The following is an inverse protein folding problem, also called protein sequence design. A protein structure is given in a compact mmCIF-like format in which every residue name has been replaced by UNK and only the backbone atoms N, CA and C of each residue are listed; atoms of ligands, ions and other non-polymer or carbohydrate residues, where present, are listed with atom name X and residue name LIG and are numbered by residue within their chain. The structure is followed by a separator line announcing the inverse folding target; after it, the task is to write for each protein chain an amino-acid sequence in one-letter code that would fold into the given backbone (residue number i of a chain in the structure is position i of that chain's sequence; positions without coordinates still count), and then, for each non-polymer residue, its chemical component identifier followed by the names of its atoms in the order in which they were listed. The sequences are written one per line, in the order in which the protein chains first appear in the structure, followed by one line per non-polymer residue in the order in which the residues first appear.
data_IF_107143601897
#
_entry.id   IF_107143601897
#
_cell.length_a   1.000
_cell.length_b   1.000
_cell.length_c   1.000
_cell.angle_alpha   90.00
_cell.angle_beta   90.00
_cell.angle_gamma   90.00
#
_symmetry.space_group_name_H-M   'P 1'
#
loop_
_entity.id
_entity.type
_entity.pdbx_description
1 polymer ?
#
# COMPACT_ATOMS: atom_id res chain seq x y z
N UNK A 1 -3.21 16.33 -31.91
CA UNK A 1 -3.46 16.24 -29.98
C UNK A 1 -3.83 15.26 -29.55
N UNK A 2 -3.04 14.37 -28.63
CA UNK A 2 -3.84 13.17 -28.32
C UNK A 2 -5.41 13.49 -27.67
N UNK A 3 -6.42 12.83 -27.97
CA UNK A 3 -7.35 13.34 -27.40
C UNK A 3 -7.19 13.18 -25.74
N UNK A 4 -7.96 13.87 -25.44
CA UNK A 4 -8.20 13.88 -23.64
C UNK A 4 -9.50 12.98 -23.44
N UNK A 5 -8.87 11.68 -22.53
CA UNK A 5 -10.12 10.91 -22.56
C UNK A 5 -10.36 11.65 -21.53
N UNK A 6 -12.25 11.46 -21.15
CA UNK A 6 -13.36 12.06 -20.80
C UNK A 6 -14.44 10.93 -20.20
N UNK A 7 -14.72 10.64 -18.96
CA UNK A 7 -15.98 10.29 -18.54
C UNK A 7 -15.09 9.06 -17.71
N UNK A 8 -15.76 8.14 -17.01
CA UNK A 8 -15.42 6.91 -16.32
C UNK A 8 -15.06 5.79 -17.13
N UNK A 9 -13.73 5.07 -17.17
CA UNK A 9 -13.44 4.11 -17.64
C UNK A 9 -14.42 2.98 -17.85
N UNK A 10 -14.65 2.95 -18.96
CA UNK A 10 -15.68 1.46 -19.25
C UNK A 10 -15.69 0.76 -21.06
N UNK A 11 -15.98 -0.01 -20.75
CA UNK A 11 -16.07 -1.08 -22.47
C UNK A 11 -17.30 -0.20 -23.43
N UNK A 12 -17.53 -0.56 -24.20
CA UNK A 12 -17.96 -0.55 -25.29
C UNK A 12 -19.71 -0.85 -25.18
N UNK A 13 -19.86 -1.81 -24.45
CA UNK A 13 -20.81 -2.60 -23.78
C UNK A 13 -21.60 -2.27 -22.41
N UNK A 14 -20.79 -1.22 -21.97
CA UNK A 14 -20.97 -0.62 -20.11
C UNK A 14 -20.35 -0.78 -19.17
N UNK A 15 -19.33 -2.27 -19.28
CA UNK A 15 -18.75 -2.80 -18.03
C UNK A 15 -17.47 -1.70 -17.41
N UNK A 16 -18.42 -1.34 -16.24
CA UNK A 16 -16.93 -0.72 -15.56
C UNK A 16 -15.85 -0.54 -15.56
N UNK A 17 -14.35 -0.22 -15.52
CA UNK A 17 -13.03 -0.47 -15.81
C UNK A 17 -12.57 0.39 -15.35
N UNK A 18 -12.42 1.11 -13.77
CA UNK A 18 -11.98 2.04 -13.02
C UNK A 18 -10.39 2.24 -13.52
N UNK A 19 -9.71 3.72 -13.75
CA UNK A 19 -8.55 3.55 -14.22
C UNK A 19 -8.00 3.92 -13.04
N UNK A 20 -7.26 3.28 -12.22
CA UNK A 20 -6.42 3.85 -11.42
C UNK A 20 -5.16 4.06 -11.58
N UNK A 21 -4.32 5.15 -10.58
CA UNK A 21 -3.26 5.54 -10.51
C UNK A 21 -2.45 4.46 -9.70
N UNK A 22 -1.13 4.60 -10.07
CA UNK A 22 0.01 4.43 -9.04
C UNK A 22 1.16 5.35 -8.83
N UNK A 23 1.52 5.30 -7.43
CA UNK A 23 2.04 6.52 -7.09
C UNK A 23 2.92 6.12 -6.22
N UNK A 24 4.37 6.50 -6.21
CA UNK A 24 5.89 6.34 -5.53
C UNK A 24 5.75 7.98 -5.34
N UNK A 25 5.06 8.80 -5.39
CA UNK A 25 5.99 10.38 -4.54
C UNK A 25 4.69 11.05 -4.33
N UNK A 26 4.55 12.09 -3.58
CA UNK A 26 4.00 12.58 -3.65
C UNK A 26 3.48 13.92 -4.75
N UNK A 27 4.69 14.09 -6.03
CA UNK A 27 4.10 14.74 -7.09
C UNK A 27 3.46 14.55 -7.88
N UNK A 28 3.58 13.18 -8.54
CA UNK A 28 2.56 12.77 -9.17
C UNK A 28 0.76 12.20 -8.30
N UNK A 29 0.08 13.11 -7.36
CA UNK A 29 -0.51 12.95 -7.09
C UNK A 29 -1.33 14.11 -7.76
N UNK A 30 -0.87 14.77 -8.13
CA UNK A 30 -1.26 16.21 -8.73
C UNK A 30 -1.63 15.65 -10.24
N UNK A 31 -0.31 15.43 -10.57
CA UNK A 31 -0.84 14.45 -12.04
C UNK A 31 -2.10 13.43 -12.60
N UNK A 32 -2.13 12.70 -11.15
CA UNK A 32 -3.14 11.63 -11.49
C UNK A 32 -4.54 11.90 -11.07
N UNK A 33 -4.58 13.13 -10.14
CA UNK A 33 -5.83 13.80 -10.09
C UNK A 33 -6.47 14.63 -11.68
N UNK A 34 -5.09 15.34 -12.28
CA UNK A 34 -5.37 16.07 -13.50
C UNK A 34 -5.57 15.41 -14.59
N UNK A 35 -5.10 14.11 -14.80
CA UNK A 35 -5.40 12.77 -15.52
C UNK A 35 -7.03 12.16 -15.24
N UNK A 36 -7.57 12.87 -14.27
CA UNK A 36 -8.72 12.03 -14.17
C UNK A 36 -8.60 10.31 -13.68
N UNK A 37 -7.89 10.06 -12.91
CA UNK A 37 -7.43 8.72 -12.32
C UNK A 37 -8.60 8.57 -11.22
N UNK A 38 -9.41 7.36 -11.41
CA UNK A 38 -10.69 7.08 -10.77
C UNK A 38 -10.49 6.69 -9.27
N UNK A 39 -9.28 6.83 -8.80
CA UNK A 39 -8.79 6.71 -7.40
C UNK A 39 -7.01 6.35 -7.46
N UNK A 40 -6.83 5.37 -6.48
CA UNK A 40 -5.60 5.03 -6.34
C UNK A 40 -5.46 3.53 -6.23
N UNK A 41 -5.15 2.66 -6.94
CA UNK A 41 -4.48 1.54 -7.10
C UNK A 41 -3.58 0.28 -6.33
N UNK A 42 -2.35 1.83 -6.34
CA UNK A 42 -1.21 1.49 -5.49
C UNK A 42 -0.87 2.74 -5.23
N UNK A 43 -0.58 3.16 -3.83
CA UNK A 43 0.76 4.14 -3.15
C UNK A 43 1.64 2.98 -2.40
N UNK A 44 2.59 3.34 -2.86
CA UNK A 44 3.88 2.50 -2.38
C UNK A 44 4.31 3.67 -1.64
N UNK A 45 4.68 2.79 0.34
CA UNK A 45 4.44 3.69 0.83
C UNK A 45 6.34 4.05 1.30
N UNK A 46 7.27 3.19 0.52
CA UNK A 46 8.75 3.37 0.48
C UNK A 46 8.97 5.17 0.56
N UNK A 47 8.19 5.67 -0.19
CA UNK A 47 8.40 7.07 0.07
C UNK A 47 8.06 8.38 1.55
N UNK A 48 7.68 7.86 2.59
CA UNK A 48 7.97 8.01 3.77
C UNK A 48 9.37 7.32 4.70
N UNK A 49 9.83 5.92 4.11
CA UNK A 49 10.97 5.10 5.01
C UNK A 49 12.35 5.28 4.24
N UNK A 50 12.34 5.45 3.22
CA UNK A 50 13.60 5.88 2.48
C UNK A 50 14.44 7.01 2.29
N UNK A 51 15.50 7.48 2.18
CA UNK A 51 16.52 8.31 2.24
C UNK A 51 16.46 9.38 3.47
N UNK A 52 16.36 8.55 4.55
CA UNK A 52 16.12 9.42 6.09
C UNK A 52 16.78 8.35 7.57
N UNK A 53 17.27 9.38 8.37
CA UNK A 53 18.33 8.46 8.94
C UNK A 53 17.30 7.85 10.78
N UNK A 54 16.07 8.58 10.75
CA UNK A 54 14.99 7.52 11.17
C UNK A 54 13.62 7.20 10.74
N UNK A 55 12.49 6.33 11.12
CA UNK A 55 11.91 5.75 10.96
C UNK A 55 10.80 7.01 11.22
N UNK A 56 9.44 7.18 10.07
CA UNK A 56 8.15 8.33 10.10
C UNK A 56 7.36 8.07 11.53
N UNK A 57 7.38 8.81 12.01
CA UNK A 57 6.35 7.96 13.16
C UNK A 57 4.68 8.33 12.72
N UNK A 58 4.05 7.83 13.80
CA UNK A 58 3.01 7.81 13.33
C UNK A 58 2.23 9.01 12.70
N UNK A 59 2.00 10.27 13.62
CA UNK A 59 1.26 11.09 13.47
C UNK A 59 1.86 11.66 11.71
N UNK A 60 3.29 11.33 11.42
CA UNK A 60 3.69 11.75 10.37
C UNK A 60 3.35 11.28 9.29
N UNK A 61 3.22 10.09 9.38
CA UNK A 61 2.68 8.73 8.29
C UNK A 61 1.12 9.14 7.81
N UNK A 62 0.56 9.28 8.81
CA UNK A 62 -1.21 9.92 9.13
C UNK A 62 -1.15 11.39 8.17
N UNK A 63 -0.56 11.62 8.12
CA UNK A 63 -0.77 13.19 7.88
C UNK A 63 -0.30 12.48 6.16
N UNK A 64 0.33 12.45 6.07
CA UNK A 64 0.79 11.71 4.50
C UNK A 64 -0.21 11.26 3.92
N UNK A 65 -0.96 9.82 4.27
CA UNK A 65 -1.88 9.13 4.37
C UNK A 65 -3.20 10.39 3.61
N UNK A 66 -3.30 11.09 4.95
CA UNK A 66 -4.80 11.82 5.20
C UNK A 66 -4.63 12.60 3.74
N UNK A 67 -3.27 13.13 3.44
CA UNK A 67 -3.06 14.19 3.04
C UNK A 67 -3.64 14.15 1.07
N UNK A 68 -2.67 12.05 0.92
CA UNK A 68 -2.92 12.21 -0.74
C UNK A 68 -4.72 11.17 -0.73
N UNK A 69 -5.17 11.03 0.36
CA UNK A 69 -6.64 10.45 0.06
C UNK A 69 -7.57 11.83 0.17
N UNK A 70 -7.48 13.05 0.78
CA UNK A 70 -8.32 14.16 0.70
C UNK A 70 -8.36 13.87 -0.95
N UNK A 71 -7.27 14.25 -2.02
CA UNK A 71 -7.61 14.43 -2.84
C UNK A 71 -8.17 13.20 -3.91
N UNK A 72 -8.73 12.21 -3.44
CA UNK A 72 -9.49 11.30 -3.81
C UNK A 72 -10.97 10.73 -3.20
N UNK A 73 -11.80 12.00 -3.04
CA UNK A 73 -12.75 12.12 -1.92
C UNK A 73 -13.86 10.83 -2.84
N UNK A 74 -14.42 9.99 -1.98
CA UNK A 74 -15.30 8.95 -2.30
C UNK A 74 -14.51 8.46 -3.26
N UNK A 75 -13.79 7.79 -3.67
CA UNK A 75 -12.39 6.94 -4.07
C UNK A 75 -11.83 6.06 -3.35
N UNK A 76 -10.99 4.66 -4.22
CA UNK A 76 -10.57 3.78 -3.71
C UNK A 76 -8.98 4.49 -3.11
N UNK A 77 -8.75 4.69 -2.36
CA UNK A 77 -6.79 4.66 -1.89
C UNK A 77 -6.15 3.39 -1.75
N UNK A 78 -5.78 2.54 -2.06
CA UNK A 78 -4.88 1.31 -1.83
C UNK A 78 -3.08 1.79 -1.49
N UNK A 79 -2.99 1.69 -0.40
CA UNK A 79 -2.17 1.55 0.59
C UNK A 79 -1.25 0.04 0.82
N UNK A 80 -0.20 0.00 0.03
CA UNK A 80 0.84 -0.65 0.15
C UNK A 80 1.08 -0.70 1.22
N UNK A 81 1.81 -1.87 2.31
CA UNK A 81 2.50 -1.41 3.49
C UNK A 81 3.83 -1.54 3.43
N UNK A 82 4.61 -1.29 4.33
CA UNK A 82 6.10 -1.12 3.28
C UNK A 82 6.35 -2.82 2.93
N UNK A 83 7.19 -2.44 1.64
CA UNK A 83 8.16 -3.10 0.53
C UNK A 83 9.37 -3.01 0.76
N UNK A 84 10.14 -3.30 1.22
CA UNK A 84 11.53 -3.19 1.74
C UNK A 84 12.30 -4.82 2.36
N UNK A 85 13.54 -5.10 1.55
CA UNK A 85 14.11 -6.33 1.60
C UNK A 85 15.73 -6.15 2.04
N UNK A 86 16.72 -7.06 2.27
CA UNK A 86 18.50 -6.59 2.26
C UNK A 86 18.39 -5.64 1.24
N UNK A 87 17.98 -5.52 -0.13
CA UNK A 87 18.86 -4.54 -1.05
C UNK A 87 18.43 -3.18 -1.07
N UNK A 88 17.87 -2.64 0.16
CA UNK A 88 17.73 -1.49 0.63
C UNK A 88 18.34 -1.17 1.75
N UNK A 89 19.37 0.29 2.33
CA UNK A 89 19.69 0.13 3.17
C UNK A 89 19.02 1.32 3.83
N UNK A 90 18.26 0.79 4.83
CA UNK A 90 17.61 1.89 5.86
C UNK A 90 17.99 1.23 7.34
N UNK A 91 18.51 3.11 8.24
CA UNK A 91 19.39 2.84 8.88
C UNK A 91 18.48 2.06 10.64
N UNK A 92 17.44 2.50 10.58
CA UNK A 92 16.89 1.66 11.77
C UNK A 92 16.46 0.72 11.45
N UNK A 93 16.45 -0.01 10.03
CA UNK A 93 16.31 -1.54 10.29
C UNK A 93 17.67 -2.47 10.55
N UNK A 94 17.32 -3.95 11.17
CA UNK A 94 18.52 -4.37 11.12
C UNK A 94 18.90 -4.58 9.39
N UNK A 95 20.36 -4.76 9.50
CA UNK A 95 21.30 -5.18 8.27
C UNK A 95 21.03 -6.56 8.40
N UNK A 96 20.77 -7.03 7.18
CA UNK A 96 20.38 -8.49 6.50
C UNK A 96 21.20 -8.69 5.67
N UNK A 97 22.21 -9.50 5.99
CA UNK A 97 23.19 -9.76 4.56
C UNK A 97 22.40 -11.23 3.81
N UNK A 98 21.65 -11.28 2.96
CA UNK A 98 21.53 -12.56 2.41
C UNK A 98 21.66 -12.70 0.89
N UNK A 99 21.89 -13.85 0.43
CA UNK A 99 22.56 -14.64 -0.75
C UNK A 99 21.52 -14.12 -1.90
N UNK A 100 20.22 -14.19 -1.64
CA UNK A 100 19.02 -13.40 -2.74
C UNK A 100 17.87 -12.70 -1.85
N UNK A 101 18.35 -11.18 -1.42
CA UNK A 101 16.97 -10.27 -1.49
C UNK A 101 15.96 -10.51 -1.92
N UNK A 102 15.86 -11.21 -3.04
CA UNK A 102 14.23 -10.97 -3.46
C UNK A 102 13.71 -12.50 -3.30
N UNK A 103 14.14 -13.27 -2.82
CA UNK A 103 13.22 -14.26 -2.25
C UNK A 103 13.85 -14.43 -0.31
N UNK A 104 14.51 -13.45 0.24
CA UNK A 104 14.41 -13.35 1.44
C UNK A 104 13.28 -12.96 2.07
N UNK A 105 14.21 -11.85 3.45
CA UNK A 105 13.26 -11.31 4.56
C UNK A 105 12.91 -10.23 3.67
N UNK A 106 11.95 -9.57 2.86
CA UNK A 106 11.06 -8.55 2.90
C UNK A 106 9.83 -8.56 2.83
N UNK A 107 9.34 -7.43 2.86
CA UNK A 107 7.79 -6.95 2.70
C UNK A 107 6.99 -7.63 3.95
N UNK A 108 5.58 -8.43 3.83
CA UNK A 108 5.18 -8.62 5.25
C UNK A 108 6.07 -9.82 5.99
N UNK A 109 7.03 -10.55 5.32
CA UNK A 109 7.62 -11.29 6.12
C UNK A 109 8.79 -10.70 6.77
N UNK A 110 9.91 -9.84 6.68
CA UNK A 110 10.20 -8.71 7.62
C UNK A 110 9.48 -7.92 8.65
N UNK A 111 7.81 -7.67 8.30
CA UNK A 111 7.46 -7.33 9.44
C UNK A 111 6.96 -8.39 10.12
N UNK A 112 6.25 -9.35 9.73
CA UNK A 112 5.60 -10.61 10.60
C UNK A 112 6.86 -11.01 11.65
N UNK A 113 8.21 -11.22 11.27
CA UNK A 113 9.41 -12.37 11.78
C UNK A 113 10.32 -11.27 12.68
N UNK A 114 10.08 -10.19 12.15
CA UNK A 114 11.71 -8.82 12.61
C UNK A 114 11.08 -8.07 13.28
N UNK A 115 10.52 -7.37 12.78
CA UNK A 115 9.60 -5.93 12.89
C UNK A 115 8.53 -5.73 12.86
N UNK A 116 7.43 -6.50 13.72
CA UNK A 116 6.08 -6.68 13.68
C UNK A 116 5.56 -4.92 13.89
N UNK A 117 6.39 -4.28 15.12
CA UNK A 117 6.21 -3.57 15.87
C UNK A 117 5.86 -2.05 14.70
N UNK A 118 7.03 -2.19 13.54
CA UNK A 118 7.03 -1.22 12.18
C UNK A 118 5.65 -1.18 11.34
N UNK A 119 5.37 -2.65 11.57
CA UNK A 119 3.64 -2.70 10.53
C UNK A 119 2.71 -2.26 11.28
N UNK A 120 2.37 -2.68 12.63
CA UNK A 120 1.62 -2.13 13.87
C UNK A 120 1.20 -0.53 13.70
N UNK A 121 2.94 0.48 13.76
CA UNK A 121 2.51 1.62 13.57
C UNK A 121 1.75 2.31 12.26
N UNK A 122 2.85 1.70 10.85
CA UNK A 122 2.26 1.88 10.02
C UNK A 122 0.62 1.48 9.78
N UNK A 123 -0.12 0.59 10.10
CA UNK A 123 -1.62 0.43 10.39
C UNK A 123 -2.27 0.87 10.93
N UNK A 124 -1.57 1.64 12.75
CA UNK A 124 -2.21 2.75 13.27
C UNK A 124 -2.51 3.95 12.39
N UNK A 125 -1.31 4.48 11.77
CA UNK A 125 -0.83 5.83 10.44
C UNK A 125 -2.35 5.44 9.51
N UNK A 126 -2.53 4.60 8.84
CA UNK A 126 -3.41 4.36 7.48
C UNK A 126 -4.90 4.52 8.74
N UNK A 127 -5.29 3.59 9.66
CA UNK A 127 -6.90 3.48 9.98
C UNK A 127 -6.47 5.13 10.84
N UNK A 128 -5.53 5.99 11.50
CA UNK A 128 -5.94 7.51 11.73
C UNK A 128 -6.32 7.93 10.38
N UNK A 129 -5.90 7.82 9.39
CA UNK A 129 -6.43 8.53 8.47
C UNK A 129 -7.52 8.46 7.51
N UNK A 130 -7.57 7.18 7.50
CA UNK A 130 -9.22 6.28 7.08
C UNK A 130 -10.24 7.01 8.17
N UNK A 131 -10.11 7.33 9.39
CA UNK A 131 -11.25 7.90 10.10
C UNK A 131 -11.43 9.22 9.94
N UNK A 132 -10.60 10.01 9.40
CA UNK A 132 -10.55 11.39 8.96
C UNK A 132 -10.64 12.08 7.44
N UNK A 133 -11.07 11.23 6.48
CA UNK A 133 -10.97 11.60 4.78
C UNK A 133 -12.30 10.45 4.32
N UNK A 134 -13.27 11.02 3.29
CA UNK A 134 -13.68 10.75 2.30
C UNK A 134 -13.65 9.53 1.68
N UNK A 135 -12.20 9.42 1.47
CA UNK A 135 -11.46 8.37 0.43
C UNK A 135 -11.90 6.92 1.29
N UNK A 136 -12.38 5.92 -0.05
CA UNK A 136 -12.30 4.51 0.61
C UNK A 136 -10.73 4.28 0.69
N UNK A 137 -10.20 4.21 1.98
CA UNK A 137 -9.04 3.79 2.06
C UNK A 137 -8.90 2.53 2.49
N UNK A 138 -8.07 1.78 2.06
CA UNK A 138 -7.90 0.09 1.80
C UNK A 138 -6.23 0.03 1.86
N UNK A 139 -5.76 -1.04 2.68
CA UNK A 139 -4.73 -1.62 2.95
C UNK A 139 -4.36 -3.26 2.13
N UNK A 140 -3.17 -3.28 0.94
CA UNK A 140 -2.67 -4.15 1.17
C UNK A 140 -1.20 -4.60 1.51
N UNK A 141 -1.12 -6.16 1.62
CA UNK A 141 0.60 -6.76 2.07
C UNK A 141 0.88 -6.84 1.20
N UNK A 142 2.62 -6.99 1.08
CA UNK A 142 3.60 -7.57 0.19
C UNK A 142 3.19 -8.70 0.44
N UNK A 143 4.61 -8.96 -0.91
CA UNK A 143 5.05 -10.62 -0.38
C UNK A 143 4.31 -11.83 0.24
N UNK A 144 2.53 -11.59 0.28
CA UNK A 144 1.98 -13.00 0.84
C UNK A 144 2.39 -14.13 0.02
N UNK A 145 1.98 -15.59 0.70
CA UNK A 145 2.91 -16.53 -0.11
C UNK A 145 1.60 -17.58 0.83
N UNK A 146 0.88 -17.65 1.63
CA UNK A 146 0.07 -18.55 1.99
C UNK A 146 -1.06 -17.93 2.88
N UNK A 147 -2.42 -18.46 2.73
CA UNK A 147 -3.43 -18.06 3.59
C UNK A 147 -3.37 -17.50 5.25
N UNK A 148 -2.54 -18.57 5.44
CA UNK A 148 -2.31 -17.89 6.84
C UNK A 148 -1.55 -16.77 7.52
N UNK A 149 -0.63 -15.93 5.88
CA UNK A 149 -0.44 -14.45 6.53
C UNK A 149 -0.92 -13.72 6.23
N UNK A 150 -2.09 -13.79 4.75
CA UNK A 150 -3.06 -13.07 4.64
C UNK A 150 -4.03 -13.12 5.77
N UNK A 151 -4.32 -14.18 6.14
CA UNK A 151 -5.03 -14.27 7.77
C UNK A 151 -4.74 -13.22 8.69
N UNK A 152 -2.95 -13.65 9.00
CA UNK A 152 -2.78 -12.40 10.06
C UNK A 152 -2.16 -11.35 10.00
N UNK A 153 -2.19 -10.75 8.63
CA UNK A 153 -2.02 -9.31 8.54
C UNK A 153 -3.62 -8.94 8.51
N UNK A 154 -4.56 -9.69 8.32
CA UNK A 154 -6.12 -8.81 8.32
C UNK A 154 -6.42 -8.70 9.37
N UNK A 155 -6.56 -10.05 10.45
CA UNK A 155 -6.72 -9.59 11.80
C UNK A 155 -5.98 -8.23 12.24
N UNK A 156 -4.81 -8.46 11.64
CA UNK A 156 -3.85 -7.12 12.50
C UNK A 156 -4.51 -5.80 11.67
N UNK A 157 -4.98 -5.56 10.77
CA UNK A 157 -5.12 -4.42 10.25
C UNK A 157 -6.58 -3.90 10.36
N UNK A 158 -7.20 -4.74 11.09
CA UNK A 158 -8.82 -4.72 11.19
C UNK A 158 -8.57 -4.45 12.51
N UNK A 159 -8.08 -4.52 13.68
CA UNK A 159 -7.64 -4.13 15.00
C UNK A 159 -7.23 -2.60 14.85
N UNK A 160 -7.18 -1.78 13.53
CA UNK A 160 -6.48 -0.67 14.04
C UNK A 160 -7.75 0.16 12.79
N UNK A 161 -9.24 -0.74 12.69
CA UNK A 161 -10.10 0.10 12.04
C UNK A 161 -10.35 -0.28 10.37
N UNK A 162 -9.14 -0.86 10.37
CA UNK A 162 -9.35 -0.95 8.19
C UNK A 162 -10.23 -1.95 8.44
N UNK A 163 -11.30 -1.62 7.20
CA UNK A 163 -12.64 -2.39 6.64
C UNK A 163 -11.68 -3.15 5.80
N UNK A 164 -11.55 -2.80 4.74
CA UNK A 164 -10.99 -3.26 3.48
C UNK A 164 -9.60 -3.75 3.15
N UNK A 165 -9.14 -4.81 3.80
CA UNK A 165 -7.49 -5.61 3.55
C UNK A 165 -7.58 -6.22 2.38
N UNK A 166 -6.39 -6.50 1.50
CA UNK A 166 -6.13 -7.24 0.50
C UNK A 166 -4.35 -7.77 1.06
N UNK A 167 -4.04 -8.60 -0.54
CA UNK A 167 -3.11 -8.76 -0.48
C UNK A 167 -2.59 -8.46 -1.97
N UNK A 168 -1.17 -8.36 -2.08
CA UNK A 168 -0.37 -8.42 -3.29
C UNK A 168 -0.41 -9.86 -3.97
N UNK A 169 -0.73 -10.32 -4.71
CA UNK A 169 -0.65 -11.22 -5.66
C UNK A 169 0.70 -11.57 -6.36
N UNK A 170 1.59 -11.77 -5.92
CA UNK A 170 3.21 -11.20 -6.55
C UNK A 170 3.96 -12.77 -6.45
N UNK A 171 4.10 -13.31 -5.15
CA UNK A 171 4.28 -14.98 -5.08
C UNK A 171 3.40 -15.72 -5.91
N UNK A 172 3.88 -16.28 -6.56
CA UNK A 172 3.10 -17.63 -7.51
C UNK A 172 2.11 -18.74 -6.29
N UNK A 173 2.37 -18.79 -5.02
CA UNK A 173 2.11 -19.83 -4.25
C UNK A 173 0.36 -18.99 -3.57
N UNK A 174 0.51 -17.72 -3.87
CA UNK A 174 -0.90 -16.75 -3.34
C UNK A 174 -1.68 -17.18 -4.60
N UNK A 175 -1.46 -17.11 -5.92
CA UNK A 175 -2.48 -17.19 -6.88
C UNK A 175 -2.95 -18.79 -6.98
N UNK A 176 -1.80 -19.69 -6.89
CA UNK A 176 -2.14 -21.07 -6.58
C UNK A 176 -3.18 -21.14 -5.18
N UNK A 177 -3.33 -20.64 -4.23
CA UNK A 177 -3.85 -20.55 -3.38
C UNK A 177 -5.42 -19.73 -2.93
N UNK A 178 -5.45 -18.88 -4.32
CA UNK A 178 -6.65 -18.12 -3.95
C UNK A 178 -8.03 -18.61 -4.34
N UNK A 179 -8.30 -19.61 -4.73
CA UNK A 179 -9.75 -20.66 -4.47
C UNK A 179 -9.85 -21.60 -3.53
N UNK A 180 -8.81 -21.61 -2.35
CA UNK A 180 -8.87 -22.32 -0.78
C UNK A 180 -9.63 -21.21 0.29
#
# INVERSE_FOLDING_TARGET
RPRRLVGPGRTADGVRIPLLANLDTLEEVEHAVAAGAEGVGLLRTELLFLHRGTEPGVAEQAATYLAIADRFPGRPVVIRTLDIGADKQVPYLPELEEPNPALGLRGLRLAREVRPELLDRQLEAIGRAAARTEADLRVMAPMVAVPEEAAWFAARARAYGLRTVGVMVEVPAAALAAGR
#
